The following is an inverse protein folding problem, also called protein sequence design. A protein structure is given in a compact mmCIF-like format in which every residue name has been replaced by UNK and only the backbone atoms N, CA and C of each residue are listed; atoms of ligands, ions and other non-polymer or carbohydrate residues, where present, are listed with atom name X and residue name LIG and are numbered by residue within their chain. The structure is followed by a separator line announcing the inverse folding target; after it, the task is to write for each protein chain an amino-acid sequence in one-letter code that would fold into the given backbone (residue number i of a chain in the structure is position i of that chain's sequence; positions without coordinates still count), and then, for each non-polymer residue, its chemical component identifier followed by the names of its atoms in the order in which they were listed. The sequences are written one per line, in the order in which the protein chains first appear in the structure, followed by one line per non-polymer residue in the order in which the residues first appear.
data_IF_199707591597
#
_entry.id   IF_199707591597
#
_cell.length_a   1.000
_cell.length_b   1.000
_cell.length_c   1.000
_cell.angle_alpha   90.00
_cell.angle_beta   90.00
_cell.angle_gamma   90.00
#
_symmetry.space_group_name_H-M   'P 1'
#
loop_
_entity.id
_entity.type
_entity.pdbx_description
1 polymer ?
#
# COMPACT_ATOMS: atom_id res chain seq x y z
N UNK A 1 39.18 -121.05 41.91
CA UNK A 1 38.31 -120.61 42.19
C UNK A 1 38.77 -119.13 42.72
N UNK A 2 38.58 -118.39 41.76
CA UNK A 2 39.07 -116.83 41.95
C UNK A 2 38.35 -115.55 41.39
N UNK A 3 37.37 -114.86 41.86
CA UNK A 3 36.29 -113.82 42.03
C UNK A 3 37.11 -112.89 41.62
N UNK A 4 37.08 -112.06 40.28
CA UNK A 4 37.68 -110.76 39.93
C UNK A 4 36.89 -109.98 39.98
N UNK A 5 37.30 -108.88 41.09
CA UNK A 5 36.97 -107.61 40.93
C UNK A 5 37.19 -106.52 39.50
N UNK A 6 36.07 -106.48 39.61
CA UNK A 6 35.79 -105.18 38.68
C UNK A 6 35.65 -103.93 39.48
N UNK A 7 36.56 -102.56 39.23
CA UNK A 7 36.22 -101.23 39.52
C UNK A 7 34.95 -100.50 39.17
N UNK A 8 33.53 -99.88 39.66
CA UNK A 8 33.43 -99.42 38.93
C UNK A 8 33.56 -98.09 38.27
N UNK A 9 33.30 -97.65 37.26
CA UNK A 9 33.65 -95.75 36.57
C UNK A 9 32.59 -95.31 37.12
N UNK A 10 32.27 -94.26 38.30
CA UNK A 10 31.14 -93.08 38.16
C UNK A 10 31.81 -92.25 36.91
N UNK A 11 30.29 -92.17 36.34
CA UNK A 11 30.81 -90.85 35.34
C UNK A 11 30.66 -89.44 35.91
N UNK A 12 31.62 -88.79 35.17
CA UNK A 12 32.00 -87.49 35.69
C UNK A 12 30.61 -86.70 35.53
N UNK A 13 29.67 -86.42 35.52
CA UNK A 13 29.00 -85.18 35.68
C UNK A 13 29.58 -83.63 35.65
N UNK A 14 30.42 -83.12 34.75
CA UNK A 14 30.43 -81.77 34.70
C UNK A 14 29.59 -81.01 34.52
N UNK A 15 29.26 -80.19 34.96
CA UNK A 15 27.89 -78.59 34.19
C UNK A 15 28.27 -78.15 32.81
N UNK A 16 27.84 -78.67 32.09
CA UNK A 16 28.49 -77.44 31.00
C UNK A 16 27.46 -76.18 31.18
N UNK A 17 28.40 -74.75 31.37
CA UNK A 17 28.35 -73.74 31.77
C UNK A 17 27.59 -73.34 30.09
N UNK A 18 26.52 -73.26 30.38
CA UNK A 18 25.51 -72.59 29.32
C UNK A 18 26.06 -71.05 28.87
N UNK A 19 26.44 -70.63 27.76
CA UNK A 19 27.04 -69.64 27.46
C UNK A 19 26.04 -68.57 27.24
N UNK A 20 25.47 -67.72 28.05
CA UNK A 20 24.45 -66.88 27.65
C UNK A 20 24.50 -66.19 25.96
N UNK A 21 23.96 -66.55 25.37
CA UNK A 21 24.18 -65.89 24.21
C UNK A 21 23.73 -64.39 23.85
N UNK A 22 24.72 -63.48 23.56
CA UNK A 22 24.57 -62.11 23.72
C UNK A 22 23.11 -61.67 22.72
N UNK A 23 22.59 -62.95 21.22
CA UNK A 23 22.00 -62.46 20.78
C UNK A 23 20.70 -61.39 21.04
N UNK A 24 19.68 -61.66 21.96
CA UNK A 24 18.59 -61.08 22.60
C UNK A 24 18.69 -59.26 22.58
N UNK A 25 19.94 -59.57 22.96
CA UNK A 25 20.06 -57.73 23.33
C UNK A 25 20.76 -56.84 22.33
N UNK A 26 21.70 -57.78 21.23
CA UNK A 26 22.03 -57.00 19.64
C UNK A 26 20.63 -56.89 19.15
N UNK A 27 19.77 -57.58 19.33
CA UNK A 27 18.33 -57.40 18.17
C UNK A 27 17.84 -56.35 19.19
N UNK A 28 17.54 -56.35 20.47
CA UNK A 28 16.69 -55.14 21.04
C UNK A 28 17.49 -53.82 20.59
N UNK A 29 18.72 -53.52 20.65
CA UNK A 29 19.81 -52.28 20.29
C UNK A 29 19.38 -52.11 18.87
N UNK A 30 19.50 -52.80 18.13
CA UNK A 30 18.98 -52.93 16.45
C UNK A 30 17.80 -52.19 16.20
N UNK A 31 16.85 -52.68 16.77
CA UNK A 31 15.06 -52.21 16.77
C UNK A 31 15.38 -51.06 17.61
N UNK A 32 15.90 -50.40 18.72
CA UNK A 32 15.66 -49.25 19.53
C UNK A 32 16.49 -48.54 18.43
N UNK A 33 17.67 -48.36 17.79
CA UNK A 33 18.05 -47.69 16.48
C UNK A 33 17.45 -47.31 15.91
N UNK A 34 16.58 -48.50 15.03
CA UNK A 34 16.13 -48.17 14.10
C UNK A 34 14.98 -47.30 14.21
N UNK A 35 14.28 -47.38 15.13
CA UNK A 35 13.13 -46.66 16.46
C UNK A 35 13.57 -44.91 16.41
N UNK A 36 14.45 -44.92 16.84
CA UNK A 36 14.95 -43.69 16.69
C UNK A 36 15.94 -43.32 15.38
N UNK A 37 15.95 -44.06 14.57
CA UNK A 37 16.16 -43.65 13.15
C UNK A 37 15.07 -43.03 12.27
N UNK A 38 13.85 -43.97 12.74
CA UNK A 38 12.70 -43.52 11.93
C UNK A 38 11.72 -42.35 12.35
N UNK A 39 11.89 -42.06 13.83
CA UNK A 39 11.17 -40.64 14.80
C UNK A 39 12.14 -39.88 14.37
N UNK A 40 13.34 -39.98 14.28
CA UNK A 40 14.47 -38.73 13.99
C UNK A 40 13.99 -38.40 12.76
N UNK A 41 13.89 -39.34 11.42
CA UNK A 41 13.25 -38.77 10.38
C UNK A 41 11.86 -38.03 10.51
N UNK A 42 10.88 -38.71 10.73
CA UNK A 42 9.71 -37.95 10.89
C UNK A 42 9.89 -37.02 11.04
N UNK A 43 10.78 -37.03 12.41
CA UNK A 43 10.89 -35.43 13.32
C UNK A 43 11.46 -33.92 12.52
N UNK A 44 12.55 -34.67 11.68
CA UNK A 44 12.89 -33.54 11.07
C UNK A 44 12.17 -33.64 9.90
N UNK A 45 11.49 -34.91 8.84
CA UNK A 45 10.80 -33.95 7.72
C UNK A 45 9.57 -32.63 8.40
N UNK A 46 9.07 -33.30 9.46
CA UNK A 46 7.77 -32.28 10.01
C UNK A 46 8.29 -30.88 10.04
N UNK A 47 9.70 -31.15 10.48
CA UNK A 47 10.20 -29.51 10.78
C UNK A 47 10.84 -28.91 10.12
N UNK A 48 11.09 -29.60 8.77
CA UNK A 48 11.67 -29.20 7.33
C UNK A 48 10.35 -28.22 7.08
N UNK A 49 9.34 -29.08 6.66
CA UNK A 49 8.17 -28.31 6.28
C UNK A 49 7.75 -27.90 6.93
N UNK A 50 7.74 -27.80 7.90
CA UNK A 50 6.95 -26.57 9.09
C UNK A 50 7.93 -24.98 8.58
N UNK A 51 9.23 -25.51 8.53
CA UNK A 51 10.57 -24.55 7.93
C UNK A 51 9.87 -23.91 6.86
N UNK A 52 9.31 -24.61 6.01
CA UNK A 52 9.31 -24.27 4.45
C UNK A 52 7.90 -23.24 4.59
N UNK A 53 7.09 -23.94 5.26
CA UNK A 53 5.42 -23.34 5.39
C UNK A 53 5.67 -21.88 5.99
N UNK A 54 6.79 -22.11 6.93
CA UNK A 54 7.08 -20.38 7.54
C UNK A 54 7.43 -19.30 6.84
N UNK A 55 8.83 -20.03 6.05
CA UNK A 55 9.81 -19.10 4.75
C UNK A 55 8.54 -18.75 3.95
N UNK A 56 7.24 -19.35 3.81
CA UNK A 56 6.43 -18.87 2.51
C UNK A 56 5.37 -17.88 3.09
N UNK A 57 5.38 -18.42 3.78
CA UNK A 57 4.43 -17.03 4.96
C UNK A 57 4.79 -15.49 4.92
N UNK A 58 6.23 -15.68 5.62
CA UNK A 58 7.06 -14.90 5.22
C UNK A 58 6.96 -13.79 3.98
N UNK A 59 7.64 -14.49 2.90
CA UNK A 59 7.57 -14.03 1.64
C UNK A 59 6.15 -13.63 1.19
N UNK A 60 5.26 -14.41 1.58
CA UNK A 60 3.94 -14.37 0.86
C UNK A 60 3.11 -12.62 1.93
N UNK A 61 4.08 -12.49 3.34
CA UNK A 61 3.64 -11.26 3.58
C UNK A 61 4.71 -9.73 3.52
N UNK A 62 5.44 -10.31 2.91
CA UNK A 62 6.47 -9.32 2.32
C UNK A 62 5.77 -8.73 1.42
N UNK A 63 5.70 -9.62 0.28
CA UNK A 63 4.89 -9.27 -0.99
C UNK A 63 3.36 -8.00 -0.23
N UNK A 64 2.63 -8.59 0.75
CA UNK A 64 1.22 -8.33 0.57
C UNK A 64 2.01 -6.69 1.00
N UNK A 65 2.79 -6.49 2.25
CA UNK A 65 3.44 -5.08 2.75
C UNK A 65 4.07 -4.38 1.90
N UNK A 66 4.37 -4.15 0.98
CA UNK A 66 4.92 -3.85 -0.42
C UNK A 66 3.80 -2.71 -0.68
N UNK A 67 3.49 -1.94 -1.96
CA UNK A 67 2.86 -1.30 -2.55
C UNK A 67 1.41 -1.90 -2.91
N UNK A 68 0.67 -2.94 -2.15
CA UNK A 68 0.09 -3.00 -2.54
C UNK A 68 -1.87 -2.57 -1.89
N UNK A 69 -2.27 -2.13 -3.16
CA UNK A 69 -3.82 -1.64 -2.59
C UNK A 69 -5.09 -2.72 -3.01
N UNK A 70 -4.57 -3.85 -3.19
CA UNK A 70 -5.41 -4.67 -3.38
C UNK A 70 -6.32 -5.51 -2.29
N UNK A 71 -7.44 -5.63 -1.88
CA UNK A 71 -7.93 -6.37 -0.94
C UNK A 71 -8.30 -7.43 -0.94
N UNK A 72 -8.28 -8.35 -2.13
CA UNK A 72 -8.46 -9.41 -2.58
C UNK A 72 -7.17 -10.22 -2.19
N UNK A 73 -5.92 -9.89 -2.36
CA UNK A 73 -4.80 -10.48 -2.12
C UNK A 73 -4.65 -10.95 -0.32
N UNK A 74 -5.28 -9.37 0.74
CA UNK A 74 -5.20 -9.71 1.68
C UNK A 74 -6.07 -10.79 2.58
N UNK A 75 -7.19 -10.78 1.68
CA UNK A 75 -8.23 -11.90 2.23
C UNK A 75 -7.74 -13.50 1.46
N UNK A 76 -6.83 -13.24 0.58
CA UNK A 76 -6.42 -14.35 -0.10
C UNK A 76 -5.18 -14.93 1.46
N UNK A 77 -4.54 -13.96 1.91
CA UNK A 77 -3.64 -14.23 2.76
C UNK A 77 -4.18 -14.18 4.11
N UNK A 78 -5.23 -13.91 4.52
CA UNK A 78 -5.93 -14.50 5.80
C UNK A 78 -6.92 -15.81 5.37
N UNK A 79 -6.91 -15.75 4.52
CA UNK A 79 -7.27 -17.66 4.11
C UNK A 79 -6.18 -18.56 4.53
N UNK A 80 -5.32 -18.04 3.49
CA UNK A 80 -4.26 -18.87 3.80
C UNK A 80 -3.51 -18.99 4.57
N UNK A 81 -3.40 -17.99 5.66
CA UNK A 81 -2.58 -18.30 6.75
C UNK A 81 -3.60 -17.85 7.71
N UNK A 82 -4.51 -18.55 8.44
CA UNK A 82 -5.51 -18.24 9.52
C UNK A 82 -5.02 -18.30 10.77
N UNK A 83 -3.91 -18.93 10.91
CA UNK A 83 -2.81 -18.81 12.58
C UNK A 83 -1.54 -17.51 12.41
N UNK A 84 -1.67 -17.00 11.46
CA UNK A 84 -0.55 -15.99 11.06
C UNK A 84 0.06 -15.21 12.20
N UNK A 85 1.48 -14.84 12.25
CA UNK A 85 1.91 -14.05 13.46
C UNK A 85 1.03 -12.56 12.98
N UNK A 86 0.93 -12.34 11.94
CA UNK A 86 1.09 -11.28 10.86
C UNK A 86 -0.50 -10.83 10.78
N UNK A 87 -1.52 -11.82 11.20
CA UNK A 87 -3.22 -11.97 11.17
C UNK A 87 -3.66 -10.30 11.42
N UNK A 88 -2.99 -9.85 12.86
CA UNK A 88 -3.93 -8.48 13.26
C UNK A 88 -3.50 -7.48 12.51
N UNK A 89 -1.93 -7.63 11.87
CA UNK A 89 -1.86 -6.25 11.13
C UNK A 89 -2.50 -6.46 9.81
N UNK A 90 -2.20 -7.24 9.23
CA UNK A 90 -3.40 -7.83 7.69
C UNK A 90 -4.72 -7.14 7.77
N UNK A 91 -5.02 -7.72 8.97
CA UNK A 91 -6.74 -7.50 9.08
C UNK A 91 -6.91 -5.81 9.08
N UNK A 92 -6.17 -4.99 10.01
CA UNK A 92 -6.36 -3.58 10.26
C UNK A 92 -5.63 -2.79 9.02
N UNK A 93 -4.83 -3.63 7.89
CA UNK A 93 -4.46 -2.59 6.78
C UNK A 93 -5.70 -2.56 5.86
N UNK A 94 -6.40 -4.21 5.83
CA UNK A 94 -7.13 -4.84 5.00
C UNK A 94 -8.71 -3.42 5.63
N UNK A 95 -8.97 -3.59 6.67
CA UNK A 95 -9.97 -2.22 6.95
C UNK A 95 -9.35 -1.09 6.86
N UNK A 96 -8.26 -1.23 6.57
CA UNK A 96 -7.96 0.79 6.54
C UNK A 96 -8.07 0.63 4.44
N UNK A 97 -8.12 -0.44 3.93
CA UNK A 97 -7.75 0.03 2.64
C UNK A 97 -9.59 -0.13 1.94
N UNK A 98 -10.62 -1.02 3.16
CA UNK A 98 -11.49 -1.20 2.59
C UNK A 98 -12.05 0.40 2.64
N UNK A 99 -12.03 0.62 3.92
CA UNK A 99 -12.10 2.21 4.21
C UNK A 99 -11.77 3.06 2.87
N UNK A 100 -10.31 3.15 2.52
CA UNK A 100 -10.03 4.38 1.86
C UNK A 100 -10.72 3.75 0.39
N UNK A 101 -11.45 2.68 -0.15
CA UNK A 101 -12.33 2.47 -1.72
C UNK A 101 -13.70 2.97 -1.30
N UNK A 102 -13.98 2.64 -0.13
CA UNK A 102 -15.52 3.22 0.37
C UNK A 102 -15.64 4.74 0.37
N UNK A 103 -14.77 5.18 0.76
CA UNK A 103 -14.47 6.62 0.68
C UNK A 103 -14.24 7.34 -0.68
N UNK A 104 -13.36 6.56 -1.25
CA UNK A 104 -12.97 6.87 -2.61
C UNK A 104 -14.30 6.70 -3.96
N UNK A 105 -15.02 5.81 -3.67
CA UNK A 105 -16.21 5.69 -3.97
C UNK A 105 -17.49 6.61 -4.34
N UNK A 106 -17.43 7.07 -3.05
CA UNK A 106 -18.32 8.14 -2.36
C UNK A 106 -17.68 9.44 -2.96
N UNK A 107 -16.31 9.74 -3.11
CA UNK A 107 -16.36 11.11 -3.92
C UNK A 107 -15.67 11.20 -5.07
N UNK A 108 -15.26 9.84 -5.83
CA UNK A 108 -14.61 10.24 -6.78
C UNK A 108 -15.64 10.93 -8.18
N UNK A 109 -16.89 11.14 -8.17
CA UNK A 109 -17.75 11.96 -9.17
C UNK A 109 -17.84 13.01 -8.48
N UNK A 110 -17.39 13.93 -7.28
CA UNK A 110 -17.62 14.79 -6.42
C UNK A 110 -17.28 16.11 -7.30
N UNK A 111 -18.21 17.36 -7.24
CA UNK A 111 -17.77 18.79 -8.18
C UNK A 111 -16.99 19.36 -7.51
N UNK A 112 -16.81 18.92 -5.75
CA UNK A 112 -16.64 20.09 -4.73
C UNK A 112 -14.99 19.56 -4.79
N UNK A 113 -13.98 20.35 -4.73
CA UNK A 113 -12.45 20.02 -5.04
C UNK A 113 -12.13 19.74 -3.14
N UNK A 114 -12.99 20.12 -2.33
CA UNK A 114 -12.72 20.06 -0.69
C UNK A 114 -12.83 18.50 -0.07
N UNK A 115 -13.97 18.02 -0.69
CA UNK A 115 -13.82 16.15 -0.94
C UNK A 115 -12.74 15.57 -1.12
N UNK A 116 -11.99 15.96 -2.01
CA UNK A 116 -10.56 15.56 -2.75
C UNK A 116 -9.84 15.79 -1.20
N UNK A 117 -9.78 17.00 -0.70
CA UNK A 117 -8.77 17.59 -0.17
C UNK A 117 -8.73 16.93 1.24
N UNK A 118 -9.99 16.48 1.46
CA UNK A 118 -10.23 15.71 2.93
C UNK A 118 -9.97 14.65 2.90
N UNK A 119 -10.20 13.99 2.20
CA UNK A 119 -9.83 12.67 1.28
C UNK A 119 -8.50 12.45 1.67
N UNK A 120 -7.34 13.53 0.73
CA UNK A 120 -6.05 13.35 1.24
C UNK A 120 -5.37 13.47 2.65
N UNK A 121 -6.04 14.36 3.28
CA UNK A 121 -6.13 14.26 4.75
C UNK A 121 -5.92 13.26 5.80
N UNK A 122 -7.49 12.34 5.23
CA UNK A 122 -7.17 11.08 5.36
C UNK A 122 -6.83 9.93 5.49
N UNK A 123 -6.17 9.76 4.20
CA UNK A 123 -5.19 9.18 3.51
C UNK A 123 -3.87 9.64 2.82
N UNK A 124 -2.68 10.08 3.51
CA UNK A 124 -1.54 10.77 3.44
C UNK A 124 -0.88 10.16 2.36
N UNK A 125 -1.03 8.92 1.74
CA UNK A 125 -0.24 8.43 1.47
C UNK A 125 0.07 8.22 -0.05
N UNK A 126 0.92 9.74 -0.62
CA UNK A 126 1.44 10.14 -1.90
C UNK A 126 1.58 9.23 -2.99
N UNK A 127 1.97 7.54 -2.90
CA UNK A 127 2.67 6.80 -3.57
C UNK A 127 1.10 5.92 -4.18
N UNK A 128 -0.07 6.59 -3.45
CA UNK A 128 -1.19 5.67 -3.68
C UNK A 128 -1.83 6.54 -5.05
N UNK A 129 -2.40 5.44 -5.91
CA UNK A 129 -3.05 6.05 -7.28
C UNK A 129 -3.97 6.75 -7.00
N UNK A 130 -4.73 6.43 -5.71
CA UNK A 130 -5.93 7.55 -5.14
C UNK A 130 -5.31 9.05 -5.30
N UNK A 131 -4.28 9.18 -4.89
CA UNK A 131 -3.22 10.39 -4.20
C UNK A 131 -3.15 11.38 -5.86
N UNK A 132 -2.49 10.93 -6.59
CA UNK A 132 -2.40 11.29 -7.93
C UNK A 132 -3.77 11.76 -8.20
N UNK A 133 -4.77 10.75 -8.53
CA UNK A 133 -6.07 10.96 -8.81
C UNK A 133 -6.86 12.65 -8.49
N UNK A 134 -6.36 12.83 -6.84
CA UNK A 134 -7.27 13.16 -6.21
C UNK A 134 -6.40 15.26 -6.84
N UNK A 135 -5.08 14.79 -6.68
CA UNK A 135 -4.58 15.79 -7.17
C UNK A 135 -4.88 16.50 -8.23
N UNK A 136 -5.28 15.65 -9.50
CA UNK A 136 -5.78 15.87 -10.58
C UNK A 136 -7.45 16.68 -10.45
N UNK A 137 -8.07 15.82 -9.80
CA UNK A 137 -9.49 16.32 -10.12
C UNK A 137 -9.53 17.96 -9.07
N UNK A 138 -8.83 18.17 -7.87
CA UNK A 138 -8.17 19.26 -7.13
C UNK A 138 -8.14 20.58 -8.29
N UNK A 139 -7.10 20.06 -9.13
CA UNK A 139 -6.11 21.11 -10.18
C UNK A 139 -7.36 21.43 -10.79
N UNK A 140 -8.30 20.65 -11.60
CA UNK A 140 -9.19 20.89 -12.59
C UNK A 140 -10.42 21.29 -12.42
N UNK A 141 -11.05 21.24 -10.73
CA UNK A 141 -12.00 21.75 -10.43
C UNK A 141 -11.81 23.24 -9.88
N UNK A 142 -10.08 23.55 -9.03
CA UNK A 142 -10.35 24.49 -8.76
C UNK A 142 -9.91 25.54 -10.25
N UNK A 143 -9.48 24.91 -11.20
CA UNK A 143 -9.53 26.03 -13.00
C UNK A 143 -11.15 26.15 -13.34
N UNK A 144 -11.52 25.04 -13.42
CA UNK A 144 -13.38 25.51 -13.68
C UNK A 144 -13.94 26.63 -12.66
N UNK A 145 -13.47 26.72 -11.66
CA UNK A 145 -13.93 27.93 -10.75
C UNK A 145 -13.40 29.12 -11.16
N UNK A 146 -12.01 28.93 -11.13
CA UNK A 146 -11.46 30.02 -11.61
C UNK A 146 -11.86 30.93 -13.11
N UNK A 147 -12.00 29.73 -13.65
CA UNK A 147 -11.94 30.20 -15.13
C UNK A 147 -13.69 30.33 -15.03
N UNK A 148 -14.47 30.44 -14.60
CA UNK A 148 -15.94 30.66 -14.72
C UNK A 148 -15.84 32.01 -14.46
N UNK A 149 -15.42 32.40 -13.26
CA UNK A 149 -15.04 33.51 -12.57
C UNK A 149 -14.54 35.31 -13.58
N UNK A 150 -13.31 33.98 -14.65
CA UNK A 150 -12.83 35.01 -15.57
C UNK A 150 -12.21 36.24 -14.81
N UNK A 151 -11.71 36.31 -13.62
CA UNK A 151 -11.23 37.56 -13.06
C UNK A 151 -9.97 37.41 -12.92
N UNK A 152 -8.89 38.46 -13.05
CA UNK A 152 -7.40 38.40 -12.69
C UNK A 152 -7.16 37.95 -10.96
N UNK A 153 -7.90 38.27 -10.31
CA UNK A 153 -7.85 37.75 -8.63
C UNK A 153 -8.25 36.15 -8.87
N UNK A 154 -9.23 35.97 -9.37
CA UNK A 154 -9.63 34.37 -9.38
C UNK A 154 -8.44 33.66 -10.35
N UNK A 155 -8.15 33.69 -10.97
CA UNK A 155 -6.64 33.30 -11.64
C UNK A 155 -5.70 33.60 -11.43
N UNK A 156 -5.34 34.23 -10.74
CA UNK A 156 -4.05 34.40 -9.74
C UNK A 156 -4.47 33.71 -8.87
N UNK A 157 -5.50 33.25 -7.83
CA UNK A 157 -5.52 32.58 -6.89
C UNK A 157 -5.51 30.83 -7.29
N UNK A 158 -5.92 30.57 -8.67
CA UNK A 158 -5.63 29.48 -9.00
C UNK A 158 -4.33 29.44 -9.35
N UNK A 159 -3.32 30.24 -9.67
CA UNK A 159 -1.84 29.72 -9.79
C UNK A 159 -1.01 30.01 -8.65
N UNK A 160 -1.37 30.84 -7.55
CA UNK A 160 -1.16 30.27 -6.37
C UNK A 160 -1.03 28.96 -5.76
N UNK A 161 -2.25 28.61 -5.93
CA UNK A 161 -2.75 27.27 -5.62
C UNK A 161 -2.05 25.86 -5.67
N UNK A 162 -1.60 26.02 -7.54
CA UNK A 162 -1.23 25.13 -8.63
C UNK A 162 0.02 25.92 -9.21
N UNK A 163 1.07 26.27 -8.93
CA UNK A 163 2.15 26.37 -9.85
C UNK A 163 2.60 26.13 -10.73
N UNK A 164 2.82 24.78 -10.57
CA UNK A 164 2.64 23.27 -11.27
C UNK A 164 1.54 23.27 -12.07
N UNK A 165 0.69 23.33 -11.98
CA UNK A 165 -1.05 22.87 -12.77
C UNK A 165 -1.17 22.70 -14.27
N UNK A 166 -1.91 21.98 -14.64
CA UNK A 166 -2.15 21.38 -15.54
C UNK A 166 -3.02 22.85 -16.61
N UNK A 167 -3.53 23.54 -15.84
CA UNK A 167 -3.37 25.03 -16.34
C UNK A 167 -3.29 25.93 -16.27
N UNK A 168 -1.54 26.01 -15.13
CA UNK A 168 -0.87 27.42 -15.04
C UNK A 168 -0.72 28.44 -16.09
N UNK A 169 -0.75 27.58 -17.18
CA UNK A 169 -0.40 28.27 -18.57
C UNK A 169 -1.28 29.04 -18.65
N UNK A 170 -2.50 28.59 -18.59
CA UNK A 170 -3.88 29.05 -19.32
C UNK A 170 -4.46 29.96 -18.41
N UNK A 171 -4.20 29.84 -17.53
CA UNK A 171 -4.41 31.19 -16.25
C UNK A 171 -3.49 32.62 -16.61
N UNK A 172 -2.04 32.01 -16.95
CA UNK A 172 -1.36 33.04 -17.64
C UNK A 172 -1.60 33.95 -18.78
N UNK A 173 -1.83 33.01 -19.45
CA UNK A 173 -2.65 33.81 -20.62
C UNK A 173 -3.98 34.19 -20.58
N UNK A 174 -4.99 34.26 -19.67
CA UNK A 174 -5.65 34.81 -19.89
C UNK A 174 -5.51 35.84 -18.89
N UNK A 175 -5.02 36.15 -17.69
CA UNK A 175 -4.77 37.27 -17.23
C UNK A 175 -4.14 38.44 -17.46
N UNK A 176 -3.13 38.00 -18.61
CA UNK A 176 -2.27 38.82 -19.66
C UNK A 176 -3.30 39.61 -20.71
N UNK A 177 -4.57 38.30 -20.96
CA UNK A 177 -5.44 39.09 -21.95
C UNK A 177 -6.76 40.04 -21.24
N UNK A 178 -6.96 39.88 -19.62
CA UNK A 178 -7.41 40.98 -19.53
C UNK A 178 -6.66 42.20 -18.56
N UNK A 179 -5.46 42.64 -18.42
CA UNK A 179 -5.14 43.35 -18.27
C UNK A 179 -5.11 44.45 -19.61
N UNK A 180 -4.77 43.34 -20.53
CA UNK A 180 -4.55 44.13 -21.84
C UNK A 180 -6.02 45.06 -22.23
N UNK A 181 -6.98 44.24 -21.79
CA UNK A 181 -8.64 44.31 -21.89
C UNK A 181 -8.78 45.75 -20.77
N UNK A 182 -8.09 45.69 -19.95
CA UNK A 182 -8.42 46.63 -19.10
C UNK A 182 -7.59 47.85 -19.28
N UNK A 183 -6.67 47.68 -20.00
CA UNK A 183 -5.58 48.71 -20.49
C UNK A 183 -6.24 50.11 -21.75
N UNK A 184 -6.69 49.17 -22.47
CA UNK A 184 -8.00 49.77 -24.15
C UNK A 184 -9.03 49.95 -23.10
N UNK A 185 -9.52 49.52 -21.91
CA UNK A 185 -10.70 50.25 -21.87
C UNK A 185 -10.43 51.71 -20.93
N UNK A 186 -9.35 51.59 -20.34
CA UNK A 186 -8.54 52.83 -19.66
C UNK A 186 -8.27 54.11 -21.04
N UNK A 187 -8.02 53.73 -21.93
CA UNK A 187 -7.46 54.37 -22.82
C UNK A 187 -8.61 54.68 -24.12
N UNK A 188 -9.47 54.18 -24.02
CA UNK A 188 -11.05 54.88 -24.54
C UNK A 188 -11.60 55.98 -23.59
N UNK A 189 -11.82 56.05 -22.33
CA UNK A 189 -12.11 56.29 -21.52
C UNK A 189 -11.49 57.64 -21.66
N UNK A 190 -10.25 57.80 -21.24
CA UNK A 190 -9.48 59.17 -21.49
C UNK A 190 -9.85 60.15 -22.81
N UNK A 191 -9.93 59.11 -23.30
CA UNK A 191 -9.89 59.45 -25.20
C UNK A 191 -11.83 60.74 -25.22
N UNK A 192 -12.98 59.70 -24.85
CA UNK A 192 -14.24 60.17 -24.49
C UNK A 192 -13.86 61.31 -23.64
N UNK A 193 -13.38 60.96 -22.18
CA UNK A 193 -13.10 62.42 -21.47
C UNK A 193 -12.20 63.56 -21.80
N UNK A 194 -11.22 63.31 -23.05
CA UNK A 194 -10.68 64.49 -23.75
C UNK A 194 -11.72 65.32 -24.44
N UNK A 195 -12.24 64.36 -25.56
CA UNK A 195 -13.48 64.90 -26.38
C UNK A 195 -14.37 65.46 -25.93
N UNK A 196 -14.94 65.42 -24.89
CA UNK A 196 -16.13 66.12 -23.81
C UNK A 196 -15.42 67.61 -23.15
N UNK A 197 -14.45 66.82 -22.43
CA UNK A 197 -13.31 68.84 -22.08
C UNK A 197 -13.68 69.50 -23.04
N UNK A 198 -13.02 68.90 -24.65
CA UNK A 198 -13.03 70.49 -25.76
C UNK A 198 -14.33 70.29 -26.21
N UNK A 199 -15.10 69.94 -26.20
CA UNK A 199 -16.74 70.29 -26.48
C UNK A 199 -17.18 71.17 -25.59
N UNK A 200 -16.92 70.64 -23.99
CA UNK A 200 -17.25 71.73 -22.74
C UNK A 200 -16.45 72.35 -22.82
N UNK A 201 -15.79 72.94 -23.57
CA UNK A 201 -14.60 74.75 -23.33
C UNK A 201 -14.93 75.25 -24.79
N UNK A 202 -15.11 74.67 -25.82
CA UNK A 202 -15.67 75.34 -27.17
C UNK A 202 -17.06 75.45 -27.14
N UNK A 203 -18.19 75.27 -26.08
CA UNK A 203 -19.48 75.99 -25.93
C UNK A 203 -19.03 77.54 -25.06
N UNK A 204 -18.16 77.13 -24.32
CA UNK A 204 -17.97 78.06 -22.98
C UNK A 204 -17.50 79.06 -23.74
N UNK A 205 -16.55 79.30 -24.57
CA UNK A 205 -16.29 80.19 -25.32
C UNK A 205 -17.58 80.60 -25.94
N UNK A 206 -18.12 80.25 -26.85
CA UNK A 206 -19.49 80.59 -27.72
C UNK A 206 -20.50 81.24 -27.05
N UNK A 207 -20.54 80.94 -25.55
CA UNK A 207 -21.53 81.57 -24.47
C UNK A 207 -20.94 83.01 -24.32
N UNK A 208 -19.31 83.22 -24.02
CA UNK A 208 -19.07 84.71 -23.40
C UNK A 208 -19.07 85.55 -24.81
N UNK A 209 -19.70 85.40 -26.04
CA UNK A 209 -19.01 86.62 -27.18
C UNK A 209 -20.60 87.04 -27.52
N UNK A 210 -21.41 86.96 -26.19
CA UNK A 210 -23.15 87.73 -26.04
C UNK A 210 -23.23 88.02 -25.13
#
# INVERSE_FOLDING_TARGET
MSEVNRPSTKPNNRPTRKKKSKAPLIGCLIGFLLLLLGAGGVGGYIWYERQQAADQEERDYAVLTGKNYNTADFEAFLERYPNSLHRAEVMERLATLRRLHATWHNICDSQNPQNFRQFLNNFPDTESEYYVLCIHKIDSLDWVSASRRMTIASLSGYQQLHPDGEYAMAAALAIDSLHEAEARQREMMADSAFFQAQIHGALSDTVAIW
#
